data_IF_126135038271
#
_entry.id   IF_126135038271
#
_cell.length_a   1.000
_cell.length_b   1.000
_cell.length_c   1.000
_cell.angle_alpha   90.00
_cell.angle_beta   90.00
_cell.angle_gamma   90.00
#
_symmetry.space_group_name_H-M   'P 1'
#
loop_
_entity.id
_entity.type
_entity.pdbx_description
1 polymer ?
#
# COMPACT_ATOMS: atom_id res chain seq x y z
N UNK A 1 -20.09 -5.40 -13.81
CA UNK A 1 -20.49 -4.32 -14.34
C UNK A 1 -21.72 -4.77 -15.91
N UNK A 2 -22.13 -5.75 -15.73
CA UNK A 2 -23.02 -6.10 -17.06
C UNK A 2 -24.34 -5.63 -16.23
N UNK A 3 -24.83 -4.83 -14.93
CA UNK A 3 -26.07 -4.40 -14.71
C UNK A 3 -25.87 -2.79 -14.37
N UNK A 4 -24.49 -2.37 -13.78
CA UNK A 4 -24.07 -1.35 -14.16
C UNK A 4 -22.74 -1.08 -14.20
N UNK A 5 -22.45 -0.45 -15.59
CA UNK A 5 -21.72 -0.35 -16.16
C UNK A 5 -20.59 0.85 -15.14
N UNK A 6 -21.40 1.86 -15.01
CA UNK A 6 -20.54 2.81 -14.27
C UNK A 6 -20.33 2.96 -13.22
N UNK A 7 -20.51 1.35 -12.39
CA UNK A 7 -19.77 1.02 -10.91
C UNK A 7 -18.55 0.67 -10.95
N UNK A 8 -17.60 1.55 -10.20
CA UNK A 8 -16.50 1.10 -9.72
C UNK A 8 -16.04 0.15 -8.36
N UNK A 9 -15.28 -1.08 -9.23
CA UNK A 9 -15.43 -1.93 -8.01
C UNK A 9 -13.60 -2.10 -7.65
N UNK A 10 -13.30 -1.81 -6.61
CA UNK A 10 -11.80 -1.57 -6.29
C UNK A 10 -11.79 -2.81 -4.69
N UNK A 11 -10.76 -2.98 -4.59
CA UNK A 11 -10.56 -3.64 -3.45
C UNK A 11 -8.94 -3.61 -2.38
N UNK A 12 -9.14 -3.65 -1.22
CA UNK A 12 -8.05 -3.38 -0.15
C UNK A 12 -7.18 -4.55 -0.12
N UNK A 13 -6.22 -5.29 -0.25
CA UNK A 13 -6.12 -6.53 0.10
C UNK A 13 -4.56 -6.33 1.44
N UNK A 14 -4.06 -7.51 1.83
CA UNK A 14 -2.56 -7.32 2.58
C UNK A 14 -2.03 -6.81 1.58
N UNK A 15 -1.03 -5.97 2.43
CA UNK A 15 -0.03 -5.21 1.19
C UNK A 15 0.87 -6.45 0.37
N UNK A 16 0.53 -8.11 0.97
CA UNK A 16 2.16 -8.98 0.07
C UNK A 16 1.25 -10.03 -0.28
N UNK A 17 0.92 -10.17 -1.33
CA UNK A 17 0.62 -11.26 -1.77
C UNK A 17 1.33 -12.27 -2.30
N UNK A 18 3.12 -12.49 -2.66
CA UNK A 18 3.91 -13.38 -2.10
C UNK A 18 4.83 -12.90 -2.12
N UNK A 19 5.70 -13.47 -1.65
CA UNK A 19 7.40 -13.25 -1.15
C UNK A 19 7.52 -14.38 -2.15
N UNK A 20 9.35 -13.48 -2.75
CA UNK A 20 9.86 -14.45 -3.71
C UNK A 20 10.51 -15.57 -2.98
N UNK A 21 10.56 -16.12 -1.82
CA UNK A 21 11.07 -17.09 -1.76
C UNK A 21 10.08 -18.21 -1.83
N UNK A 22 8.82 -17.81 -1.98
CA UNK A 22 7.91 -18.84 -2.06
C UNK A 22 7.28 -18.84 -3.22
N UNK A 23 7.48 -18.08 -4.06
CA UNK A 23 7.23 -17.59 -5.46
C UNK A 23 8.05 -16.72 -6.53
N UNK A 24 8.29 -17.11 -7.51
CA UNK A 24 9.07 -15.89 -8.12
C UNK A 24 9.07 -15.06 -8.50
N UNK A 25 7.74 -14.74 -8.91
CA UNK A 25 7.19 -13.43 -8.96
C UNK A 25 6.85 -12.63 -8.42
N UNK A 26 7.10 -12.91 -6.64
CA UNK A 26 7.01 -12.23 -5.25
C UNK A 26 7.31 -11.10 -5.09
N UNK A 27 7.53 -10.20 -3.76
CA UNK A 27 8.40 -9.30 -3.41
C UNK A 27 9.55 -9.72 -3.33
N UNK A 28 10.66 -9.32 -3.28
CA UNK A 28 11.99 -9.38 -3.06
C UNK A 28 12.04 -8.64 -1.79
N UNK A 29 13.35 -9.35 -1.06
CA UNK A 29 13.47 -8.53 0.41
C UNK A 29 13.13 -8.70 1.15
N UNK A 30 11.68 -9.38 1.77
CA UNK A 30 11.68 -9.31 2.66
C UNK A 30 11.24 -10.89 3.61
N UNK A 31 11.15 -10.65 4.69
CA UNK A 31 11.35 -12.32 5.78
C UNK A 31 10.04 -12.53 5.58
N UNK A 32 10.09 -13.58 6.84
CA UNK A 32 8.68 -14.00 7.16
C UNK A 32 7.59 -13.73 7.77
N UNK A 33 6.55 -13.60 6.92
CA UNK A 33 5.46 -12.61 6.60
C UNK A 33 4.04 -13.39 6.46
N UNK A 34 2.78 -12.57 6.53
CA UNK A 34 1.71 -13.16 5.77
C UNK A 34 1.52 -12.57 4.65
N UNK A 35 0.87 -13.48 3.38
CA UNK A 35 1.16 -13.47 2.18
C UNK A 35 -0.40 -13.70 1.92
N UNK A 36 -1.09 -13.06 0.92
CA UNK A 36 -2.48 -12.87 0.55
C UNK A 36 -2.89 -14.31 -0.10
N UNK A 37 -1.86 -14.60 -1.31
CA UNK A 37 -1.59 -15.96 -1.63
C UNK A 37 -2.22 -17.17 -1.28
N UNK A 38 -1.22 -17.31 -0.04
CA UNK A 38 -0.59 -18.78 0.36
C UNK A 38 -1.93 -18.62 2.01
N UNK A 39 -1.90 -17.76 2.61
CA UNK A 39 -2.17 -17.43 3.82
C UNK A 39 -4.09 -17.50 3.95
N UNK A 40 -4.31 -16.76 2.64
CA UNK A 40 -6.03 -16.35 2.65
C UNK A 40 -6.59 -16.72 0.86
N UNK A 41 -5.63 -17.25 0.28
CA UNK A 41 -6.35 -18.37 -0.59
C UNK A 41 -6.55 -16.84 -1.56
N UNK A 42 -6.12 -15.53 -1.61
CA UNK A 42 -6.41 -14.35 -2.07
C UNK A 42 -5.58 -14.35 -2.91
N UNK A 43 -5.51 -14.26 -4.34
CA UNK A 43 -4.83 -14.38 -5.87
C UNK A 43 -4.63 -12.94 -6.24
N UNK A 44 -4.36 -11.82 -5.27
CA UNK A 44 -4.53 -10.03 -5.46
C UNK A 44 -3.74 -9.76 -6.95
N UNK A 45 -2.84 -10.55 -7.13
CA UNK A 45 -1.78 -10.51 -8.59
C UNK A 45 -2.97 -10.85 -9.52
N UNK A 46 -3.54 -11.73 -9.80
CA UNK A 46 -4.56 -12.29 -10.69
C UNK A 46 -5.33 -11.35 -10.85
N UNK A 47 -6.23 -10.92 -9.65
CA UNK A 47 -7.45 -9.85 -10.13
C UNK A 47 -6.79 -8.55 -10.67
N UNK A 48 -5.49 -8.07 -10.32
CA UNK A 48 -5.13 -7.15 -11.34
C UNK A 48 -4.60 -7.31 -12.67
N UNK A 49 -3.84 -8.75 -13.00
CA UNK A 49 -3.93 -8.83 -14.45
C UNK A 49 -4.62 -9.22 -15.29
N UNK A 50 -5.89 -9.90 -14.47
CA UNK A 50 -7.49 -10.52 -15.21
C UNK A 50 -8.19 -8.68 -15.31
N UNK A 51 -8.00 -7.71 -14.50
CA UNK A 51 -9.22 -6.93 -14.98
C UNK A 51 -10.05 -6.96 -13.95
N UNK A 52 -10.23 -7.83 -12.61
CA UNK A 52 -10.97 -7.68 -12.11
C UNK A 52 -11.57 -6.90 -11.16
N UNK A 53 -10.68 -6.00 -11.04
CA UNK A 53 -10.48 -4.80 -10.24
C UNK A 53 -10.77 -3.64 -11.18
N UNK A 54 -10.92 -2.95 -10.85
CA UNK A 54 -11.17 -1.10 -11.31
C UNK A 54 -9.72 -0.19 -10.70
N UNK A 55 -9.69 -0.36 -9.64
CA UNK A 55 -8.38 -0.34 -9.08
C UNK A 55 -8.04 -1.47 -7.74
N UNK A 56 -7.17 -1.02 -7.31
CA UNK A 56 -6.28 -1.96 -6.29
C UNK A 56 -5.79 -1.04 -5.06
N UNK A 57 -6.09 -1.55 -3.45
CA UNK A 57 -5.63 -0.27 -2.36
C UNK A 57 -4.70 -1.49 -1.43
N UNK A 58 -3.69 -1.76 -1.80
CA UNK A 58 -3.35 -2.90 -0.98
C UNK A 58 -2.60 -2.01 0.69
N UNK A 59 -2.66 -2.66 1.49
CA UNK A 59 -2.83 -2.40 2.91
C UNK A 59 -1.12 -2.37 3.63
N UNK A 60 -0.10 -1.46 2.63
CA UNK A 60 1.14 -1.66 3.21
C UNK A 60 1.79 -0.61 4.46
N UNK A 61 1.17 -1.67 5.23
CA UNK A 61 1.25 -1.17 7.16
C UNK A 61 2.27 -1.44 7.52
N UNK A 62 3.76 -1.52 7.18
CA UNK A 62 5.05 -1.61 7.32
C UNK A 62 5.86 -0.63 7.10
N UNK A 63 6.56 -0.20 8.23
CA UNK A 63 7.46 1.33 7.89
C UNK A 63 8.91 1.20 6.91
N UNK A 64 9.36 1.93 6.70
CA UNK A 64 10.62 2.10 5.61
C UNK A 64 11.58 1.40 5.73
N UNK A 65 12.38 1.28 6.75
CA UNK A 65 13.56 0.53 7.54
C UNK A 65 12.87 -0.89 8.36
N UNK A 66 11.37 -1.06 8.06
CA UNK A 66 11.04 -2.67 8.17
C UNK A 66 12.08 -3.75 8.23
N UNK A 67 12.52 -4.62 9.25
CA UNK A 67 13.43 -5.56 8.87
C UNK A 67 12.30 -6.97 8.20
N UNK A 68 11.27 -6.95 8.48
CA UNK A 68 10.69 -8.16 7.70
C UNK A 68 10.16 -7.57 6.60
N UNK A 69 8.96 -6.47 6.27
CA UNK A 69 8.77 -5.80 5.07
C UNK A 69 8.92 -4.53 4.71
N UNK A 70 10.02 -4.20 4.47
CA UNK A 70 10.11 -2.88 4.46
C UNK A 70 9.10 -2.63 3.26
N UNK A 71 8.72 -1.23 3.53
CA UNK A 71 7.84 -0.68 2.65
C UNK A 71 8.01 -0.21 1.20
N UNK A 72 9.04 0.05 0.69
CA UNK A 72 9.30 0.09 -0.52
C UNK A 72 9.17 -0.71 -1.74
N UNK A 73 10.15 -1.96 -1.12
CA UNK A 73 10.30 -3.15 -2.30
C UNK A 73 8.64 -3.65 -2.46
N UNK A 74 7.95 -3.58 -1.12
CA UNK A 74 6.72 -3.67 -1.56
C UNK A 74 5.48 -2.79 -2.45
N UNK A 75 6.09 -1.03 -1.95
CA UNK A 75 5.31 -0.01 -2.75
C UNK A 75 5.31 -0.74 -4.47
N UNK A 76 7.19 0.01 -4.67
CA UNK A 76 7.32 -0.61 -5.76
C UNK A 76 6.87 -2.20 -6.57
N UNK A 77 6.59 -3.56 -6.23
CA UNK A 77 6.56 -4.76 -6.51
C UNK A 77 4.90 -4.29 -7.26
N UNK A 78 3.98 -3.65 -6.59
CA UNK A 78 2.74 -3.15 -6.73
C UNK A 78 2.66 -2.03 -7.77
N UNK A 79 3.41 -1.27 -7.76
CA UNK A 79 3.44 0.13 -9.04
C UNK A 79 3.96 -0.99 -10.62
N UNK A 80 4.62 -1.40 -10.23
CA UNK A 80 5.26 -2.22 -11.45
C UNK A 80 4.09 -3.36 -11.87
N UNK A 81 3.14 -3.74 -11.38
CA UNK A 81 2.22 -4.67 -11.50
C UNK A 81 0.98 -4.14 -11.98
N UNK A 82 0.90 -2.59 -11.52
CA UNK A 82 -0.32 -1.87 -11.96
C UNK A 82 -0.35 -0.98 -12.64
N UNK A 83 1.40 -0.56 -13.32
CA UNK A 83 1.47 0.05 -14.24
C UNK A 83 1.18 -0.79 -15.44
N UNK A 84 1.63 -1.89 -15.83
CA UNK A 84 1.87 -3.02 -16.55
C UNK A 84 0.66 -3.16 -16.99
N UNK A 85 -0.44 -3.09 -15.93
CA UNK A 85 -1.58 -3.51 -16.20
C UNK A 85 -2.70 -2.38 -16.37
N UNK A 86 -2.43 -1.78 -16.45
CA UNK A 86 -3.34 0.17 -16.50
C UNK A 86 -4.41 -0.08 -15.39
N UNK A 87 -4.33 -0.35 -14.55
CA UNK A 87 -4.64 -0.34 -12.97
C UNK A 87 -4.54 0.61 -12.17
N UNK A 88 -5.40 1.36 -12.06
CA UNK A 88 -4.73 2.37 -10.93
C UNK A 88 -4.28 2.18 -9.57
N UNK A 89 -3.44 2.15 -8.96
CA UNK A 89 -2.93 1.96 -7.64
C UNK A 89 -3.13 2.51 -6.64
N UNK A 90 -3.87 2.88 -5.27
CA UNK A 90 -3.72 3.32 -4.24
C UNK A 90 -2.94 2.77 -3.45
N UNK A 91 -2.25 3.31 -2.15
CA UNK A 91 -1.28 2.78 -1.52
C UNK A 91 -2.08 3.00 -0.21
N UNK A 92 -2.52 1.80 0.71
CA UNK A 92 -3.14 1.88 2.17
C UNK A 92 -1.92 2.05 3.37
N UNK A 93 -1.98 3.66 3.95
CA UNK A 93 -0.88 3.99 4.88
C UNK A 93 -1.62 3.77 6.13
N UNK A 94 -0.92 3.16 7.35
CA UNK A 94 -1.45 2.92 8.19
C UNK A 94 -0.77 4.12 10.06
N UNK A 95 -1.75 5.38 9.56
CA UNK A 95 -1.81 6.49 10.10
C UNK A 95 -2.28 6.02 11.34
N UNK A 96 -2.89 5.09 12.09
CA UNK A 96 -3.07 4.48 13.43
C UNK A 96 -2.32 3.86 13.93
N UNK A 97 -0.66 3.94 13.41
CA UNK A 97 0.25 3.60 13.75
C UNK A 97 1.31 4.93 14.91
N UNK A 98 1.40 5.63 14.46
CA UNK A 98 1.37 7.04 15.02
C UNK A 98 1.27 6.77 16.27
N UNK A 99 0.26 5.62 17.38
CA UNK A 99 -0.30 5.82 18.53
C UNK A 99 1.35 4.36 19.01
N UNK A 100 1.62 3.24 18.26
CA UNK A 100 2.81 2.57 18.81
C UNK A 100 4.01 3.08 18.88
N UNK A 101 4.67 2.76 20.05
CA UNK A 101 6.14 3.02 20.66
C UNK A 101 6.99 2.30 18.44
N UNK A 102 7.84 2.94 18.24
CA UNK A 102 8.66 2.35 17.45
C UNK A 102 8.61 3.69 15.86
N UNK A 103 8.81 2.65 14.83
CA UNK A 103 9.07 4.12 13.84
C UNK A 103 8.00 5.36 12.65
N UNK A 104 6.66 4.83 13.14
CA UNK A 104 5.68 5.39 13.11
C UNK A 104 5.76 6.75 14.17
N UNK A 105 6.25 7.14 15.51
CA UNK A 105 6.73 8.10 16.11
C UNK A 105 7.67 9.29 15.31
N UNK A 106 8.38 8.50 14.64
CA UNK A 106 9.25 9.46 13.76
C UNK A 106 8.04 10.37 13.02
N UNK A 107 8.44 11.86 13.34
CA UNK A 107 7.41 12.25 12.42
C UNK A 107 7.46 12.44 10.62
N UNK A 108 8.49 12.02 10.15
CA UNK A 108 9.39 11.85 8.67
C UNK A 108 8.96 10.81 8.10
N UNK A 109 8.09 9.64 9.02
CA UNK A 109 8.33 8.44 8.65
C UNK A 109 7.09 8.47 7.48
N UNK A 110 5.64 8.99 7.49
CA UNK A 110 4.93 8.96 6.43
C UNK A 110 5.49 10.05 5.42
N UNK A 111 5.83 11.37 5.60
CA UNK A 111 6.23 12.06 4.64
C UNK A 111 7.82 11.12 4.11
N UNK A 112 8.57 10.22 4.12
CA UNK A 112 9.28 9.16 4.03
C UNK A 112 8.45 8.24 2.39
N UNK A 113 7.52 7.36 3.35
CA UNK A 113 6.13 6.79 2.38
C UNK A 113 5.81 7.52 1.36
N UNK A 114 5.89 8.62 1.36
CA UNK A 114 5.22 9.62 0.39
C UNK A 114 6.24 10.20 -0.51
N UNK A 115 7.35 10.40 0.04
CA UNK A 115 8.17 10.61 -1.40
C UNK A 115 8.61 9.30 -1.89
N UNK A 116 8.34 8.22 -1.10
CA UNK A 116 9.22 6.86 -2.18
C UNK A 116 8.09 6.67 -3.21
N UNK A 117 6.66 6.80 -2.80
CA UNK A 117 5.24 6.29 -3.47
C UNK A 117 5.36 7.44 -4.74
N UNK A 118 5.85 9.15 -4.62
CA UNK A 118 5.61 9.68 -5.43
C UNK A 118 6.66 9.28 -6.67
N UNK A 119 7.78 8.81 -6.49
CA UNK A 119 8.94 8.10 -7.31
C UNK A 119 8.00 6.81 -8.15
N UNK A 120 7.40 6.71 -7.77
CA UNK A 120 6.78 5.47 -8.94
C UNK A 120 5.53 5.61 -9.53
N UNK A 121 5.78 5.01 -11.26
CA UNK A 121 4.83 5.04 -11.78
C UNK A 121 3.08 4.58 -11.77
N UNK A 122 3.22 3.65 -11.62
CA UNK A 122 1.64 3.10 -11.10
C UNK A 122 1.28 3.61 -10.32
N UNK A 123 1.57 4.49 -8.99
CA UNK A 123 1.08 5.39 -8.02
C UNK A 123 0.28 6.08 -8.69
N UNK A 124 -1.31 6.47 -7.65
CA UNK A 124 -2.17 6.86 -8.41
C UNK A 124 -2.65 8.04 -6.90
N UNK A 125 -2.30 7.50 -5.72
CA UNK A 125 -2.70 8.10 -4.50
C UNK A 125 -2.45 7.35 -3.21
N UNK A 126 -3.24 7.88 -2.29
CA UNK A 126 -3.26 6.94 -0.80
C UNK A 126 -4.40 6.76 -0.38
N UNK A 127 -4.42 5.71 0.71
CA UNK A 127 -5.87 5.65 1.71
C UNK A 127 -4.99 5.82 3.04
N UNK A 128 -5.65 6.58 3.98
CA UNK A 128 -5.06 6.83 5.59
C UNK A 128 -6.31 6.12 5.82
N UNK A 129 -5.30 4.44 6.35
CA UNK A 129 -6.06 4.00 7.64
C UNK A 129 -5.52 4.54 9.44
N UNK A 130 -6.70 5.33 9.82
CA UNK A 130 -8.17 5.72 9.46
C UNK A 130 -8.51 7.14 9.17
N UNK A 131 -9.76 7.47 9.46
CA UNK A 131 -10.39 9.34 9.94
C UNK A 131 -10.11 9.57 11.27
N UNK A 132 -10.03 8.10 12.17
CA UNK A 132 -9.92 8.79 13.45
C UNK A 132 -8.33 9.21 13.87
N UNK A 133 -7.49 8.43 13.32
CA UNK A 133 -5.76 8.72 13.16
C UNK A 133 -5.52 10.37 12.61
N UNK A 134 -6.36 10.64 11.67
CA UNK A 134 -6.28 12.09 11.07
C UNK A 134 -7.06 12.86 11.80
N UNK A 135 -7.90 12.78 12.07
CA UNK A 135 -8.60 13.65 13.26
C UNK A 135 -7.65 14.28 14.31
N UNK A 136 -7.38 12.77 14.85
CA UNK A 136 -6.28 12.94 15.90
C UNK A 136 -4.92 13.31 15.69
N UNK A 137 -4.54 13.60 14.46
CA UNK A 137 -3.04 14.02 13.69
C UNK A 137 -1.65 13.29 14.38
N UNK A 138 -2.74 11.60 13.98
CA UNK A 138 -1.03 10.40 14.74
C UNK A 138 -0.59 10.47 13.77
N UNK A 139 0.74 10.29 14.36
CA UNK A 139 1.63 10.10 13.18
C UNK A 139 2.47 11.41 12.67
N UNK A 140 1.83 12.68 12.92
CA UNK A 140 1.79 14.46 12.30
C UNK A 140 0.84 13.97 10.85
N UNK A 141 0.59 12.93 10.49
CA UNK A 141 -0.35 12.70 9.26
C UNK A 141 -0.88 14.21 8.49
N UNK A 142 -1.62 14.86 9.39
CA UNK A 142 -2.33 16.17 9.00
C UNK A 142 -0.97 17.29 8.59
N UNK A 143 -0.22 17.08 9.75
CA UNK A 143 1.01 18.29 9.29
C UNK A 143 1.69 18.17 8.09
N UNK A 144 1.95 16.51 7.89
CA UNK A 144 2.62 16.13 6.65
C UNK A 144 1.74 16.30 5.29
N UNK A 145 0.94 16.26 5.29
CA UNK A 145 0.28 16.42 3.97
C UNK A 145 -0.07 17.91 3.64
N UNK A 146 -0.09 19.36 4.57
CA UNK A 146 0.10 20.59 4.47
C UNK A 146 1.53 20.56 4.13
N UNK A 147 2.51 20.12 4.22
CA UNK A 147 3.59 20.30 3.72
C UNK A 147 4.03 19.70 2.52
N UNK A 148 3.34 18.44 2.27
CA UNK A 148 3.85 17.75 0.82
C UNK A 148 2.61 18.50 0.17
N UNK A 149 1.49 18.80 0.14
CA UNK A 149 0.57 19.03 -0.66
C UNK A 149 0.08 20.58 -0.85
N UNK A 150 0.91 21.38 0.35
CA UNK A 150 0.63 23.07 0.08
C UNK A 150 -0.49 23.56 0.61
N UNK A 151 -0.85 23.03 1.22
CA UNK A 151 -2.33 24.31 2.50
C UNK A 151 -1.84 24.55 3.61
#
# INVERSE_FOLDING_TARGET
KRKKPSCVFGVSPGGIWATKQNNAEGVSGLGNTSQTYYDVYADTKKWVEEKYVDYICPQIYWHIESKIAPFEPIAKWWSDLCAENKIPLYVGIAAYRGEENGAYKNPDEIKNELSCLSSLSGYSGEVYFSYSSLKNDLASVISTLKEVYGE
#
